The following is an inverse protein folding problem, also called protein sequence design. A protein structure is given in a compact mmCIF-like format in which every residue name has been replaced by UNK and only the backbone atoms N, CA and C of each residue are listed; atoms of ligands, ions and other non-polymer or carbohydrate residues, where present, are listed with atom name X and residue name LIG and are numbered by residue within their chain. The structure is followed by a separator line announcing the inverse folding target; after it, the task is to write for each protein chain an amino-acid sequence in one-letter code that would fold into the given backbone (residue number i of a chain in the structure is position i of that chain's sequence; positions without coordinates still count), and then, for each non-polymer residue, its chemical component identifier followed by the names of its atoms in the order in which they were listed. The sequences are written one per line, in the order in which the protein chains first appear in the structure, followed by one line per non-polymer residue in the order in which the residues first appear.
data_IF_177407123603
#
_entry.id   IF_177407123603
#
_cell.length_a   1.000
_cell.length_b   1.000
_cell.length_c   1.000
_cell.angle_alpha   90.00
_cell.angle_beta   90.00
_cell.angle_gamma   90.00
#
_symmetry.space_group_name_H-M   'P 1'
#
loop_
_entity.id
_entity.type
_entity.pdbx_description
1 polymer ?
#
# COMPACT_ATOMS: atom_id res chain seq x y z
N UNK A 1 -4.71 -9.85 -20.82
CA UNK A 1 -5.08 -9.28 -20.10
C UNK A 1 -6.00 -7.90 -20.29
N UNK A 2 -6.90 -7.83 -19.39
CA UNK A 2 -8.05 -6.46 -19.92
C UNK A 2 -7.10 -5.33 -19.24
N UNK A 3 -6.72 -4.65 -20.00
CA UNK A 3 -6.33 -3.17 -19.65
C UNK A 3 -7.74 -2.25 -19.58
N UNK A 4 -7.51 -1.34 -18.94
CA UNK A 4 -8.64 -0.42 -18.31
C UNK A 4 -8.06 0.78 -18.84
N UNK A 5 -8.85 1.97 -19.04
CA UNK A 5 -8.98 3.29 -20.02
C UNK A 5 -8.76 4.14 -18.54
N UNK A 6 -7.85 5.48 -18.42
CA UNK A 6 -8.26 6.03 -17.34
C UNK A 6 -7.64 7.16 -17.30
N UNK A 7 -8.15 8.08 -16.23
CA UNK A 7 -7.49 9.63 -17.05
C UNK A 7 -6.89 9.77 -15.15
N UNK A 8 -5.92 11.24 -15.36
CA UNK A 8 -5.49 11.40 -14.17
C UNK A 8 -6.00 12.87 -13.65
N UNK A 9 -6.61 13.60 -12.89
CA UNK A 9 -6.76 14.71 -13.02
C UNK A 9 -6.54 15.61 -11.65
N UNK A 10 -6.30 17.27 -11.38
CA UNK A 10 -5.97 17.84 -10.25
C UNK A 10 -7.01 19.35 -10.20
N UNK A 11 -6.52 20.20 -9.78
CA UNK A 11 -7.13 21.72 -9.38
C UNK A 11 -6.74 22.18 -10.76
N UNK A 12 -5.86 21.45 -11.46
CA UNK A 12 -5.47 22.28 -12.90
C UNK A 12 -6.50 22.19 -14.10
N UNK A 13 -7.72 21.29 -14.14
CA UNK A 13 -8.33 20.64 -14.83
C UNK A 13 -9.93 21.29 -14.56
N UNK A 14 -10.01 22.71 -15.44
CA UNK A 14 -10.74 23.59 -15.57
C UNK A 14 -12.80 23.42 -14.66
N UNK A 15 -12.97 22.49 -15.58
CA UNK A 15 -14.40 22.16 -15.63
C UNK A 15 -14.65 20.76 -16.48
N UNK A 16 -15.04 19.71 -15.20
CA UNK A 16 -15.28 17.92 -15.78
C UNK A 16 -16.41 17.84 -16.01
N UNK A 17 -17.41 17.44 -17.05
CA UNK A 17 -18.63 17.11 -16.74
C UNK A 17 -18.49 15.07 -16.83
N UNK A 18 -18.37 14.69 -15.72
CA UNK A 18 -18.11 13.49 -15.57
C UNK A 18 -19.44 12.39 -16.06
N UNK A 19 -20.20 12.61 -16.50
CA UNK A 19 -21.45 12.03 -17.34
C UNK A 19 -20.90 11.34 -18.65
N UNK A 20 -20.04 12.29 -19.25
CA UNK A 20 -19.45 12.51 -20.59
C UNK A 20 -18.17 11.90 -20.91
N UNK A 21 -17.57 11.88 -19.36
CA UNK A 21 -16.38 10.98 -19.35
C UNK A 21 -16.13 9.70 -19.59
N UNK A 22 -17.83 9.15 -18.95
CA UNK A 22 -17.68 7.69 -19.38
C UNK A 22 -17.87 7.46 -20.53
N UNK A 23 -18.35 8.21 -21.39
CA UNK A 23 -18.97 8.13 -22.92
C UNK A 23 -17.56 7.56 -23.86
N UNK A 24 -16.22 8.17 -22.78
CA UNK A 24 -15.11 7.14 -24.00
C UNK A 24 -14.38 6.41 -23.60
N UNK A 25 -15.07 5.52 -22.86
CA UNK A 25 -14.93 4.40 -21.55
C UNK A 25 -13.61 4.92 -20.80
N UNK A 26 -13.97 6.29 -19.99
CA UNK A 26 -13.21 5.94 -19.31
C UNK A 26 -13.50 5.08 -18.08
N UNK A 27 -13.17 4.32 -17.34
CA UNK A 27 -13.84 3.62 -16.10
C UNK A 27 -12.78 3.89 -14.98
N UNK A 28 -11.22 4.58 -15.10
CA UNK A 28 -10.33 4.88 -13.71
C UNK A 28 -10.27 6.62 -13.90
N UNK A 29 -10.33 6.91 -12.54
CA UNK A 29 -9.80 7.93 -12.37
C UNK A 29 -8.80 8.33 -11.27
N UNK A 30 -7.44 8.67 -11.54
CA UNK A 30 -6.25 9.26 -10.45
C UNK A 30 -6.47 11.12 -10.45
N UNK A 31 -6.62 11.20 -8.71
CA UNK A 31 -6.86 12.79 -8.59
C UNK A 31 -6.11 13.27 -7.58
N UNK A 32 -5.55 14.02 -8.00
CA UNK A 32 -4.17 15.04 -7.20
C UNK A 32 -4.74 15.06 -5.75
N UNK A 33 -4.13 14.53 -4.88
CA UNK A 33 -4.92 14.97 -3.13
C UNK A 33 -4.13 15.83 -2.52
N UNK A 34 -2.72 15.67 -2.80
CA UNK A 34 -1.77 16.69 -1.96
C UNK A 34 -0.97 17.16 -2.43
N UNK A 35 -0.23 18.24 -2.48
CA UNK A 35 1.54 18.49 -2.59
C UNK A 35 2.52 18.86 -1.67
N UNK A 36 3.16 18.58 -1.21
CA UNK A 36 4.18 19.17 0.13
C UNK A 36 3.13 18.98 1.31
N UNK A 37 3.67 19.63 1.89
CA UNK A 37 3.13 19.55 3.54
C UNK A 37 2.10 20.26 3.37
N UNK A 38 1.83 21.05 3.00
CA UNK A 38 0.22 22.31 3.12
C UNK A 38 -0.64 21.91 1.96
N UNK A 39 -0.37 21.77 1.00
CA UNK A 39 -1.26 21.82 -0.08
C UNK A 39 -1.73 20.59 -0.21
N UNK A 40 -3.36 21.05 -0.10
CA UNK A 40 -4.49 19.63 -0.59
C UNK A 40 -5.79 20.55 -1.77
N UNK A 41 -5.61 19.29 -2.57
CA UNK A 41 -6.54 20.11 -3.90
C UNK A 41 -7.81 20.43 -3.15
N UNK A 42 -8.60 20.96 -3.45
CA UNK A 42 -9.39 21.89 -3.45
C UNK A 42 -10.60 21.30 -3.84
N UNK A 43 -10.15 20.63 -5.35
CA UNK A 43 -11.20 19.72 -5.97
C UNK A 43 -11.46 18.46 -5.72
N UNK A 44 -10.84 18.10 -4.70
CA UNK A 44 -10.17 16.34 -4.61
C UNK A 44 -12.07 15.93 -4.23
N UNK A 45 -12.65 16.40 -3.53
CA UNK A 45 -13.92 16.30 -3.04
C UNK A 45 -15.05 16.15 -3.76
N UNK A 46 -15.23 17.41 -4.50
CA UNK A 46 -16.26 17.20 -5.77
C UNK A 46 -15.76 16.18 -6.95
N UNK A 47 -14.32 16.42 -7.48
CA UNK A 47 -13.95 15.19 -8.40
C UNK A 47 -14.35 13.48 -7.65
N UNK A 48 -13.66 13.40 -6.46
CA UNK A 48 -13.94 12.12 -6.28
C UNK A 48 -15.83 11.49 -5.84
N UNK A 49 -16.52 12.66 -5.34
CA UNK A 49 -18.21 12.52 -5.52
C UNK A 49 -18.84 12.20 -6.52
N UNK A 50 -18.43 12.75 -7.62
CA UNK A 50 -18.67 13.20 -8.75
C UNK A 50 -18.44 11.29 -9.47
N UNK A 51 -16.92 11.53 -9.76
CA UNK A 51 -16.26 10.01 -10.15
C UNK A 51 -17.62 8.97 -9.38
N UNK A 52 -18.02 8.85 -8.02
CA UNK A 52 -18.44 7.58 -7.47
C UNK A 52 -19.93 7.94 -8.18
N UNK A 53 -21.00 8.69 -8.29
CA UNK A 53 -22.06 9.45 -9.06
C UNK A 53 -21.74 8.47 -10.31
N UNK A 54 -20.78 8.61 -10.85
CA UNK A 54 -20.92 8.23 -12.06
C UNK A 54 -20.21 6.81 -12.29
N UNK A 55 -20.09 5.84 -11.50
CA UNK A 55 -19.60 4.54 -11.36
C UNK A 55 -18.35 4.27 -11.77
N UNK A 56 -17.50 5.49 -11.61
CA UNK A 56 -15.86 5.57 -11.51
C UNK A 56 -15.61 5.03 -10.66
N UNK A 57 -14.29 4.17 -11.34
CA UNK A 57 -13.25 3.86 -10.01
C UNK A 57 -11.97 4.98 -9.63
N UNK A 58 -12.02 5.00 -8.58
CA UNK A 58 -11.35 6.19 -7.98
C UNK A 58 -9.92 6.07 -7.60
N UNK A 59 -8.93 6.73 -7.36
CA UNK A 59 -7.52 6.75 -6.78
C UNK A 59 -6.94 8.06 -6.93
N UNK A 60 -5.89 8.61 -5.52
CA UNK A 60 -5.33 9.37 -5.64
C UNK A 60 -4.06 9.35 -5.50
N UNK A 61 -3.49 10.39 -5.54
CA UNK A 61 -2.09 10.62 -6.12
C UNK A 61 -1.42 11.85 -5.05
N UNK A 62 -0.11 11.97 -4.68
CA UNK A 62 0.62 12.60 -3.97
C UNK A 62 2.00 13.05 -4.92
N UNK A 63 2.01 14.42 -4.98
CA UNK A 63 2.78 15.10 -5.63
C UNK A 63 4.19 15.34 -4.98
N UNK A 64 5.92 14.94 -5.05
CA UNK A 64 6.39 14.87 -3.88
C UNK A 64 7.53 15.95 -4.24
N UNK A 65 7.76 17.01 -3.71
CA UNK A 65 8.48 17.88 -3.62
C UNK A 65 9.44 18.29 -2.41
N UNK A 66 10.78 18.88 -2.62
CA UNK A 66 11.39 19.19 -1.65
C UNK A 66 11.44 20.13 -0.63
N UNK A 67 10.16 20.93 -0.35
CA UNK A 67 9.97 22.23 0.24
C UNK A 67 9.65 21.63 1.73
N UNK A 68 9.41 20.60 1.78
CA UNK A 68 9.07 20.31 3.23
C UNK A 68 9.88 18.71 3.82
N UNK A 69 9.36 17.70 4.87
CA UNK A 69 10.30 16.39 5.78
C UNK A 69 9.39 15.35 4.92
N UNK A 70 10.09 14.33 4.56
CA UNK A 70 9.11 13.55 3.64
C UNK A 70 7.72 12.98 4.36
N UNK A 71 8.49 12.72 5.77
CA UNK A 71 7.52 12.82 6.94
C UNK A 71 6.07 13.33 6.81
N UNK A 72 6.09 14.68 7.37
CA UNK A 72 5.28 15.75 6.84
C UNK A 72 4.50 15.65 5.59
N UNK A 73 4.83 15.06 4.23
CA UNK A 73 3.94 15.33 3.07
C UNK A 73 3.25 13.85 3.33
N UNK A 74 3.98 12.95 4.06
CA UNK A 74 2.87 11.50 3.54
C UNK A 74 1.77 11.86 4.87
N UNK A 75 2.03 12.17 5.95
CA UNK A 75 1.06 12.63 7.15
C UNK A 75 -0.13 13.78 5.89
N UNK A 76 0.21 14.62 5.27
CA UNK A 76 -0.60 15.84 4.67
C UNK A 76 -1.43 14.76 3.86
N UNK A 77 -0.73 14.30 2.31
CA UNK A 77 -1.21 12.46 1.89
C UNK A 77 -2.52 11.89 2.60
N UNK A 78 -1.79 11.27 3.93
CA UNK A 78 -2.94 10.31 4.64
C UNK A 78 -4.23 11.29 5.12
N UNK A 79 -3.84 11.97 5.69
CA UNK A 79 -4.81 13.16 6.50
C UNK A 79 -5.88 13.05 5.69
N UNK A 80 -5.70 13.75 4.24
CA UNK A 80 -6.40 14.04 3.06
C UNK A 80 -7.44 13.18 2.34
N UNK A 81 -6.73 11.51 2.51
CA UNK A 81 -7.25 10.74 1.74
C UNK A 81 -7.64 9.23 2.33
N UNK A 82 -7.55 9.59 3.86
CA UNK A 82 -8.12 8.46 4.75
C UNK A 82 -9.61 7.98 5.00
N UNK A 83 -10.40 9.26 4.81
CA UNK A 83 -11.69 9.04 5.44
C UNK A 83 -12.59 8.59 4.24
N UNK A 84 -12.19 8.17 2.38
CA UNK A 84 -12.24 8.07 1.44
C UNK A 84 -12.38 6.78 0.99
N UNK A 85 -13.01 6.06 0.62
CA UNK A 85 -13.72 4.70 0.09
C UNK A 85 -12.66 4.78 -1.38
N UNK A 86 -11.50 4.35 -1.76
CA UNK A 86 -11.03 4.20 -2.60
C UNK A 86 -10.85 2.92 -3.10
N UNK A 87 -10.71 3.07 -4.69
CA UNK A 87 -10.82 1.55 -5.40
C UNK A 87 -9.69 0.71 -5.77
N UNK A 88 -8.59 2.33 -6.02
CA UNK A 88 -7.20 2.18 -6.59
C UNK A 88 -6.04 2.67 -5.93
N UNK A 89 -4.85 1.89 -5.30
CA UNK A 89 -3.78 1.87 -4.94
C UNK A 89 -3.23 3.41 -5.12
N UNK A 90 -3.20 4.16 -4.01
CA UNK A 90 -2.47 5.65 -4.05
C UNK A 90 -0.93 5.91 -4.38
N UNK A 91 -1.00 6.69 -5.22
CA UNK A 91 0.34 6.83 -6.03
C UNK A 91 1.40 7.93 -5.38
N UNK A 92 2.00 7.85 -4.93
CA UNK A 92 3.60 8.42 -4.22
C UNK A 92 3.77 8.85 -6.39
N UNK A 93 3.97 10.19 -6.51
CA UNK A 93 4.41 11.10 -7.80
C UNK A 93 5.89 11.55 -7.80
N UNK A 94 6.65 11.00 -8.53
CA UNK A 94 8.03 10.77 -8.30
C UNK A 94 8.66 11.44 -9.61
N UNK A 95 8.76 12.79 -9.38
CA UNK A 95 9.78 13.88 -11.16
C UNK A 95 10.03 15.26 -10.55
N UNK A 96 10.47 15.28 -9.47
CA UNK A 96 10.92 16.03 -9.01
C UNK A 96 12.55 15.98 -8.73
N UNK A 97 13.67 16.18 -9.60
CA UNK A 97 14.75 16.29 -8.80
C UNK A 97 15.73 17.38 -7.89
N UNK A 98 15.47 16.85 -6.59
CA UNK A 98 16.04 17.36 -5.62
C UNK A 98 17.82 16.07 -4.95
N UNK A 99 18.14 17.15 -3.69
CA UNK A 99 19.30 16.72 -2.89
C UNK A 99 19.20 15.77 -2.35
N UNK A 100 19.43 14.41 -2.16
CA UNK A 100 18.82 13.28 -1.32
C UNK A 100 17.50 12.63 -1.46
N UNK A 101 17.42 12.81 -2.68
CA UNK A 101 15.67 12.31 -2.72
C UNK A 101 15.76 10.87 -3.15
N UNK A 102 16.61 9.85 -3.17
CA UNK A 102 16.32 8.45 -2.63
C UNK A 102 16.19 8.04 -1.48
N UNK A 103 16.61 8.88 -0.57
CA UNK A 103 16.65 8.44 0.88
C UNK A 103 15.29 9.74 1.28
N UNK A 104 15.37 10.62 0.70
CA UNK A 104 13.90 11.21 0.97
C UNK A 104 12.91 10.07 0.76
N UNK A 105 12.49 9.63 -0.61
CA UNK A 105 11.13 8.80 -0.71
C UNK A 105 11.18 7.88 -0.06
N UNK A 106 12.73 7.12 0.50
CA UNK A 106 12.68 5.86 1.58
C UNK A 106 11.83 6.01 2.63
N UNK A 107 12.23 7.55 3.01
CA UNK A 107 11.51 7.72 4.29
C UNK A 107 10.04 8.47 4.15
N UNK A 108 9.60 8.97 3.34
CA UNK A 108 7.90 9.03 2.49
C UNK A 108 7.49 8.00 2.64
N UNK A 109 8.15 7.01 1.85
CA UNK A 109 7.20 5.73 2.41
C UNK A 109 7.01 4.87 3.81
N UNK A 110 8.32 4.69 4.03
CA UNK A 110 8.09 4.24 5.55
C UNK A 110 6.95 5.03 5.86
N UNK A 111 7.29 6.41 6.06
CA UNK A 111 5.86 7.35 7.31
C UNK A 111 4.93 6.68 6.62
N UNK A 112 4.61 6.92 5.37
CA UNK A 112 3.35 6.14 4.95
C UNK A 112 2.61 4.83 5.22
N UNK A 113 3.69 4.14 5.72
CA UNK A 113 3.10 2.45 5.97
C UNK A 113 2.96 2.60 7.42
N UNK A 114 3.66 3.44 8.19
CA UNK A 114 3.38 3.30 9.74
C UNK A 114 1.75 4.09 9.93
N UNK A 115 1.34 5.38 8.95
CA UNK A 115 -0.05 6.25 9.14
C UNK A 115 -1.15 4.99 8.32
N UNK A 116 -0.85 4.64 7.25
CA UNK A 116 -2.08 3.87 6.26
C UNK A 116 -1.71 2.81 6.02
N UNK A 117 -2.59 2.02 6.45
CA UNK A 117 -3.12 0.42 5.69
C UNK A 117 -2.86 0.39 4.37
N UNK A 118 -3.24 1.20 3.52
CA UNK A 118 -3.07 1.00 2.05
C UNK A 118 -1.61 0.89 1.35
N UNK A 119 -1.81 -0.23 0.44
CA UNK A 119 -0.72 -0.18 -0.49
C UNK A 119 -0.33 0.94 -0.92
N UNK A 120 1.17 1.40 -0.75
CA UNK A 120 1.53 2.34 -1.99
C UNK A 120 1.86 2.10 -3.22
N UNK A 121 1.71 2.47 -4.13
CA UNK A 121 1.97 2.43 -5.58
C UNK A 121 3.14 4.31 -5.90
N UNK A 122 4.19 4.11 -7.10
CA UNK A 122 4.90 4.60 -7.52
C UNK A 122 4.44 5.18 -9.36
N UNK A 123 4.16 6.83 -9.06
CA UNK A 123 4.61 6.84 -10.40
C UNK A 123 5.46 7.72 -10.78
N UNK A 124 6.22 8.01 -11.74
CA UNK A 124 7.29 8.94 -12.59
C UNK A 124 7.15 8.24 -14.12
N UNK A 125 8.34 9.42 -14.96
CA UNK A 125 8.29 8.75 -15.73
C UNK A 125 9.57 8.60 -16.96
N UNK A 126 9.60 7.71 -17.87
CA UNK A 126 10.73 6.89 -18.25
C UNK A 126 12.04 7.11 -18.24
N UNK A 127 12.29 8.37 -18.33
CA UNK A 127 13.44 9.63 -18.42
C UNK A 127 14.04 10.30 -17.09
N UNK A 128 13.27 9.68 -16.03
CA UNK A 128 13.49 10.27 -14.35
C UNK A 128 14.17 8.80 -13.58
N UNK A 129 13.79 7.74 -14.23
CA UNK A 129 14.14 6.49 -13.52
C UNK A 129 15.55 6.40 -13.17
N UNK A 130 16.75 7.03 -13.75
CA UNK A 130 17.99 6.67 -13.69
C UNK A 130 18.17 7.73 -12.35
N UNK A 131 17.38 8.79 -11.69
CA UNK A 131 17.40 9.51 -10.62
C UNK A 131 17.09 8.49 -9.65
N UNK A 132 16.25 7.67 -9.66
CA UNK A 132 16.12 6.61 -8.51
C UNK A 132 16.72 5.18 -8.42
N UNK A 133 17.36 5.08 -9.36
CA UNK A 133 18.24 3.65 -9.40
C UNK A 133 18.56 2.91 -8.45
N UNK A 134 19.19 3.94 -7.44
CA UNK A 134 20.19 3.14 -6.39
C UNK A 134 19.34 2.91 -5.51
N UNK A 135 18.07 3.41 -5.71
CA UNK A 135 16.94 2.88 -4.64
C UNK A 135 16.37 1.76 -5.05
N UNK A 136 16.06 0.75 -6.39
CA UNK A 136 16.23 -0.08 -7.02
C UNK A 136 15.37 -1.30 -6.21
N UNK A 137 16.55 -1.80 -5.30
CA UNK A 137 16.14 -3.01 -4.76
C UNK A 137 15.23 -3.23 -3.58
N UNK A 138 14.80 -1.69 -3.17
CA UNK A 138 13.82 -1.10 -2.24
C UNK A 138 12.50 -1.43 -2.89
N UNK A 139 12.72 -0.80 -4.25
CA UNK A 139 11.14 -0.41 -4.46
C UNK A 139 11.01 -1.19 -6.00
N UNK A 140 11.70 -1.96 -6.51
CA UNK A 140 11.49 -2.68 -8.04
C UNK A 140 9.88 -3.23 -7.99
N UNK A 141 9.64 -3.80 -7.04
CA UNK A 141 8.63 -4.69 -6.79
C UNK A 141 7.39 -3.99 -6.17
N UNK A 142 7.17 -2.61 -6.17
CA UNK A 142 6.17 -1.53 -6.00
C UNK A 142 5.18 -1.65 -6.93
N UNK A 143 4.00 -1.62 -7.21
CA UNK A 143 3.41 -1.09 -8.75
C UNK A 143 3.55 0.24 -9.08
N UNK A 144 4.41 0.06 -10.14
CA UNK A 144 4.60 1.18 -10.89
C UNK A 144 3.89 1.93 -11.97
N UNK A 145 3.20 3.16 -11.92
CA UNK A 145 2.66 3.55 -12.95
C UNK A 145 3.97 4.38 -13.95
N UNK A 146 4.05 4.32 -15.13
CA UNK A 146 5.19 4.68 -15.86
C UNK A 146 4.53 5.88 -16.63
N UNK A 147 5.09 7.36 -16.75
CA UNK A 147 4.85 8.19 -18.06
C UNK A 147 5.84 8.11 -18.74
N UNK A 148 5.05 7.46 -20.48
CA UNK A 148 5.81 7.81 -21.33
C UNK A 148 5.23 8.21 -22.57
N UNK A 149 4.84 9.42 -23.02
CA UNK A 149 4.35 9.88 -24.22
C UNK A 149 4.50 9.53 -25.67
N UNK A 150 4.52 8.10 -25.89
CA UNK A 150 4.23 7.78 -27.23
C UNK A 150 3.13 7.86 -27.95
N UNK A 151 1.94 7.85 -27.27
CA UNK A 151 0.87 7.67 -27.94
C UNK A 151 0.63 6.40 -28.57
N UNK A 152 1.37 4.99 -27.81
CA UNK A 152 1.41 3.79 -28.39
C UNK A 152 1.53 3.29 -26.65
N UNK A 153 0.03 2.61 -26.27
CA UNK A 153 -0.18 2.05 -25.08
C UNK A 153 0.77 1.06 -24.54
N UNK A 154 1.48 0.98 -23.74
CA UNK A 154 2.35 -0.57 -23.24
C UNK A 154 3.84 -0.53 -24.42
N UNK A 155 3.70 0.22 -25.59
CA UNK A 155 4.87 0.52 -25.85
C UNK A 155 6.02 0.58 -25.10
N UNK A 156 6.32 0.30 -24.14
CA UNK A 156 7.53 1.22 -22.93
C UNK A 156 8.98 0.45 -23.12
N UNK A 157 9.73 1.16 -23.06
CA UNK A 157 11.68 0.58 -22.76
C UNK A 157 11.32 -0.41 -21.14
N UNK A 158 11.84 -0.89 -21.82
CA UNK A 158 12.54 -2.19 -20.48
C UNK A 158 13.21 -0.91 -19.49
N UNK A 159 12.93 -1.35 -17.86
CA UNK A 159 13.38 -0.60 -16.49
C UNK A 159 13.14 -1.72 -15.46
N UNK A 160 13.73 -0.98 -14.50
CA UNK A 160 13.83 -1.98 -12.96
C UNK A 160 12.52 -2.29 -12.31
N UNK A 161 11.60 -1.62 -12.75
CA UNK A 161 10.63 -1.68 -12.16
C UNK A 161 9.81 -3.04 -12.44
N UNK A 162 9.71 -4.55 -11.62
CA UNK A 162 8.96 -5.61 -12.32
C UNK A 162 7.51 -6.39 -12.16
N UNK A 163 6.63 -4.65 -11.91
CA UNK A 163 5.49 -4.41 -11.12
C UNK A 163 4.47 -3.36 -11.55
N UNK A 164 4.71 -3.00 -12.86
CA UNK A 164 3.56 -2.14 -13.72
C UNK A 164 2.80 -2.31 -13.99
N UNK A 165 1.92 -1.53 -13.64
CA UNK A 165 0.17 -0.91 -13.73
C UNK A 165 -0.47 -0.34 -14.23
N UNK A 166 0.61 0.71 -14.95
CA UNK A 166 -0.15 1.87 -15.35
C UNK A 166 1.21 2.45 -16.61
N UNK A 167 0.86 3.28 -17.44
CA UNK A 167 1.01 3.42 -18.35
C UNK A 167 0.18 4.95 -19.02
N UNK A 168 0.44 6.10 -18.71
CA UNK A 168 0.74 7.64 -18.45
C UNK A 168 1.06 7.53 -20.88
N UNK A 169 0.22 7.61 -21.45
CA UNK A 169 1.04 7.40 -22.84
C UNK A 169 0.61 8.69 -23.62
N UNK A 170 0.06 9.70 -22.85
CA UNK A 170 -0.31 10.89 -23.55
C UNK A 170 -0.96 11.93 -22.76
N UNK A 171 -0.05 13.19 -22.88
CA UNK A 171 -1.10 14.32 -22.12
C UNK A 171 -1.89 15.31 -22.98
N UNK A 172 -1.98 14.96 -24.12
CA UNK A 172 -2.48 15.98 -24.84
C UNK A 172 -4.31 14.79 -25.18
N UNK A 173 -4.46 14.28 -24.84
CA UNK A 173 -5.94 13.44 -24.73
C UNK A 173 -7.06 14.29 -25.06
N UNK A 174 -8.28 14.20 -26.00
CA UNK A 174 -9.22 14.62 -26.04
C UNK A 174 -10.14 13.89 -25.70
N UNK A 175 -11.01 14.22 -24.32
CA UNK A 175 -12.11 13.58 -23.55
C UNK A 175 -13.37 14.45 -23.59
N UNK A 176 -14.29 14.25 -23.90
CA UNK A 176 -15.71 14.60 -24.34
C UNK A 176 -16.17 15.28 -22.91
N UNK A 177 -15.75 15.11 -21.99
CA UNK A 177 -15.69 15.59 -20.30
C UNK A 177 -14.93 16.86 -19.71
N UNK A 178 -14.12 16.62 -20.23
CA UNK A 178 -12.74 17.39 -19.72
C UNK A 178 -12.59 18.70 -20.51
N UNK A 179 -12.47 19.58 -20.28
CA UNK A 179 -12.12 21.24 -20.73
C UNK A 179 -10.82 20.94 -21.21
N UNK A 180 -10.27 20.76 -22.23
CA UNK A 180 -8.86 21.25 -23.00
C UNK A 180 -8.07 19.67 -22.71
N UNK A 181 -6.82 19.40 -23.07
CA UNK A 181 -6.02 18.37 -22.91
C UNK A 181 -5.91 17.69 -21.28
N UNK A 182 -6.48 16.46 -21.31
CA UNK A 182 -6.35 15.55 -20.27
C UNK A 182 -5.23 14.42 -20.66
N UNK A 183 -4.42 13.91 -19.72
CA UNK A 183 -3.77 12.70 -19.28
C UNK A 183 -4.61 11.82 -19.14
N UNK A 184 -4.24 10.92 -20.38
CA UNK A 184 -4.53 9.58 -20.83
C UNK A 184 -4.01 8.36 -20.23
N UNK A 185 -4.74 7.61 -19.70
CA UNK A 185 -3.78 6.08 -18.79
C UNK A 185 -4.15 4.92 -19.61
N UNK A 186 -3.51 3.88 -19.47
CA UNK A 186 -3.88 2.37 -19.57
C UNK A 186 -3.57 1.68 -18.50
N UNK A 187 -4.06 1.06 -17.87
CA UNK A 187 -3.95 0.40 -16.48
C UNK A 187 -4.15 -0.78 -16.77
N UNK A 188 -3.95 -2.28 -15.62
CA UNK A 188 -3.93 -3.34 -15.63
C UNK A 188 -4.89 -3.10 -14.39
N UNK A 189 -5.59 -4.67 -13.82
CA UNK A 189 -6.40 -4.68 -12.69
C UNK A 189 -5.32 -5.01 -11.39
N UNK A 190 -4.00 -4.60 -11.57
CA UNK A 190 -2.94 -4.54 -10.28
C UNK A 190 -2.82 -2.87 -9.68
N UNK A 191 -4.14 -2.23 -10.63
CA UNK A 191 -4.02 -0.98 -10.04
C UNK A 191 -5.09 -0.27 -8.97
N UNK A 192 -5.90 -1.87 -8.84
CA UNK A 192 -6.91 -1.70 -8.26
C UNK A 192 -6.34 -2.46 -6.94
N UNK A 193 -6.70 -1.44 -5.95
CA UNK A 193 -7.08 -2.27 -4.27
C UNK A 193 -7.65 -3.38 -4.24
N UNK A 194 -6.92 -4.72 -4.45
CA UNK A 194 -7.26 -6.06 -4.30
C UNK A 194 -8.71 -5.75 -3.33
N UNK A 195 -9.47 -5.82 -3.28
CA UNK A 195 -10.88 -5.14 -2.38
C UNK A 195 -10.16 -5.75 -1.46
N UNK A 196 -10.77 -3.98 -0.43
CA UNK A 196 -10.50 -4.13 1.07
C UNK A 196 -10.80 -5.01 1.91
N UNK A 197 -10.66 -6.84 1.81
CA UNK A 197 -10.81 -7.66 1.83
C UNK A 197 -10.64 -7.60 3.74
N UNK A 198 -9.81 -6.83 3.94
CA UNK A 198 -8.83 -6.61 5.31
C UNK A 198 -9.02 -5.66 5.87
N UNK A 199 -10.16 -4.12 5.66
CA UNK A 199 -10.33 -3.27 6.23
C UNK A 199 -11.97 -3.68 6.85
N UNK A 200 -11.74 -3.21 7.77
CA UNK A 200 -12.77 -3.67 8.84
C UNK A 200 -12.72 -2.90 10.43
N UNK A 201 -13.37 -3.66 11.46
CA UNK A 201 -13.12 -3.37 12.74
C UNK A 201 -13.22 -4.68 13.39
N UNK A 202 -12.15 -4.47 14.67
CA UNK A 202 -12.01 -5.75 15.46
C UNK A 202 -13.59 -5.21 16.26
N UNK A 203 -14.22 -6.52 16.51
CA UNK A 203 -15.63 -6.64 17.39
C UNK A 203 -14.96 -7.84 18.36
N UNK A 204 -15.21 -7.35 19.53
CA UNK A 204 -15.11 -8.59 20.76
C UNK A 204 -16.85 -8.71 20.64
N UNK A 205 -16.51 -9.68 21.48
CA UNK A 205 -17.81 -10.73 21.23
C UNK A 205 -17.60 -11.97 22.10
N UNK A 206 -18.00 -12.55 23.22
CA UNK A 206 -18.08 -13.64 24.15
C UNK A 206 -16.39 -13.96 24.34
N UNK A 207 -15.98 -12.47 25.19
CA UNK A 207 -14.57 -12.64 25.59
C UNK A 207 -13.44 -13.44 24.25
N UNK A 208 -14.00 -13.12 22.87
CA UNK A 208 -12.79 -13.38 21.81
C UNK A 208 -12.56 -12.60 20.74
N UNK A 209 -11.94 -11.75 20.05
CA UNK A 209 -12.06 -10.88 19.37
C UNK A 209 -12.13 -11.55 17.41
N UNK A 210 -12.77 -11.34 17.19
CA UNK A 210 -13.21 -10.94 15.44
C UNK A 210 -12.60 -10.23 14.69
N UNK A 211 -12.26 -10.23 13.12
CA UNK A 211 -11.89 -8.87 12.63
C UNK A 211 -12.88 -9.02 11.56
N UNK A 212 -14.16 -7.79 11.52
CA UNK A 212 -15.11 -8.06 10.90
C UNK A 212 -15.44 -6.70 9.77
N UNK A 213 -14.92 -7.27 8.50
CA UNK A 213 -14.41 -6.82 7.22
C UNK A 213 -15.92 -5.81 6.74
N UNK A 214 -15.76 -4.84 5.95
CA UNK A 214 -16.39 -3.50 5.41
C UNK A 214 -18.03 -4.43 5.29
N UNK A 215 -17.35 -5.23 4.08
CA UNK A 215 -18.39 -5.90 3.31
C UNK A 215 -19.05 -6.66 4.12
N UNK A 216 -18.87 -7.23 5.49
CA UNK A 216 -19.70 -8.06 6.34
C UNK A 216 -19.00 -9.56 6.46
N UNK A 217 -18.23 -9.40 5.87
CA UNK A 217 -17.31 -11.10 5.71
C UNK A 217 -16.19 -10.82 6.90
N UNK A 218 -15.25 -12.07 6.76
CA UNK A 218 -13.95 -12.19 7.84
C UNK A 218 -13.68 -13.22 7.73
N UNK A 219 -12.40 -12.70 8.00
CA UNK A 219 -11.03 -14.45 7.48
C UNK A 219 -11.39 -15.61 8.54
N UNK A 220 -11.25 -16.76 7.95
CA UNK A 220 -11.61 -17.80 8.63
C UNK A 220 -10.37 -18.78 8.22
N UNK A 221 -9.09 -19.59 9.40
CA UNK A 221 -8.32 -20.71 9.07
C UNK A 221 -6.97 -20.19 8.29
N UNK A 222 -7.07 -19.14 8.19
CA UNK A 222 -6.42 -17.73 7.75
C UNK A 222 -5.43 -17.09 8.57
N UNK A 223 -4.23 -16.39 7.87
CA UNK A 223 -3.82 -14.70 7.99
C UNK A 223 -4.15 -13.99 7.22
N UNK A 224 -4.22 -13.22 8.54
CA UNK A 224 -4.97 -11.75 7.94
C UNK A 224 -3.58 -10.65 8.29
N UNK A 225 -3.59 -9.06 7.29
CA UNK A 225 -2.43 -8.73 7.62
C UNK A 225 -3.39 -7.01 8.11
N UNK A 226 -3.37 -6.71 9.11
CA UNK A 226 -4.61 -5.55 9.49
C UNK A 226 -3.43 -4.73 10.36
N UNK A 227 -3.22 -3.33 9.63
CA UNK A 227 -3.28 -2.18 10.10
C UNK A 227 -1.26 -2.42 10.91
N UNK A 228 -0.50 -2.85 9.73
CA UNK A 228 0.81 -3.77 9.64
C UNK A 228 0.91 -4.21 10.84
N UNK A 229 0.45 -5.10 10.86
CA UNK A 229 0.90 -6.69 11.61
C UNK A 229 0.10 -7.64 11.31
N UNK A 230 0.55 -9.09 11.25
CA UNK A 230 0.04 -10.37 11.01
C UNK A 230 -1.04 -11.02 12.09
N UNK A 231 -1.76 -11.48 11.60
CA UNK A 231 -2.53 -12.04 12.73
C UNK A 231 -2.97 -13.37 11.59
N UNK A 232 -3.75 -14.12 12.72
CA UNK A 232 -4.61 -15.59 12.43
C UNK A 232 -5.49 -15.82 12.99
N UNK A 233 -6.67 -16.40 12.35
CA UNK A 233 -7.88 -16.76 12.44
C UNK A 233 -8.34 -18.30 12.22
N UNK A 234 -8.94 -18.97 13.45
CA UNK A 234 -9.50 -20.19 13.62
C UNK A 234 -10.60 -20.21 12.38
N UNK A 235 -10.93 -21.63 12.56
CA UNK A 235 -11.91 -21.87 11.96
C UNK A 235 -13.31 -21.14 11.74
N UNK A 236 -13.75 -20.65 12.70
CA UNK A 236 -15.04 -19.59 13.20
C UNK A 236 -14.53 -18.71 13.45
N UNK A 237 -13.86 -18.12 12.92
CA UNK A 237 -13.28 -16.55 12.40
C UNK A 237 -12.47 -15.48 13.79
N UNK A 238 -12.38 -16.42 15.14
CA UNK A 238 -11.83 -15.72 16.12
C UNK A 238 -10.53 -15.55 15.95
N UNK A 239 -9.82 -14.46 15.90
CA UNK A 239 -8.43 -14.19 16.24
C UNK A 239 -7.49 -15.26 17.45
N UNK A 240 -6.70 -16.26 16.72
CA UNK A 240 -5.85 -17.02 17.58
C UNK A 240 -4.84 -15.58 18.39
N UNK A 241 -4.61 -16.33 19.41
CA UNK A 241 -3.39 -15.31 20.52
C UNK A 241 -2.61 -16.71 21.27
N UNK A 242 -1.73 -16.46 21.99
CA UNK A 242 -0.71 -17.41 22.09
C UNK A 242 -0.05 -18.45 20.97
N UNK A 243 0.46 -19.32 21.45
CA UNK A 243 0.89 -20.79 20.78
C UNK A 243 0.16 -20.96 19.69
N UNK A 244 0.28 -20.93 18.49
CA UNK A 244 -0.19 -21.84 17.47
C UNK A 244 0.51 -22.06 16.38
N UNK A 245 0.69 -23.64 16.02
CA UNK A 245 1.07 -24.75 15.24
C UNK A 245 0.49 -24.24 13.68
N UNK A 246 1.16 -24.03 12.49
CA UNK A 246 0.98 -23.73 11.27
C UNK A 246 1.72 -24.89 10.47
N UNK A 247 0.89 -25.53 9.35
CA UNK A 247 2.20 -26.60 9.25
C UNK A 247 3.11 -27.03 9.91
N UNK A 248 4.27 -27.24 9.61
CA UNK A 248 5.17 -27.87 10.62
C UNK A 248 5.74 -27.01 11.49
N UNK A 249 5.48 -25.53 11.66
CA UNK A 249 6.64 -24.59 12.19
C UNK A 249 4.96 -24.39 13.62
N UNK A 250 6.01 -23.26 14.39
CA UNK A 250 5.42 -22.69 15.41
C UNK A 250 5.42 -21.50 15.28
N UNK A 251 4.44 -20.75 16.03
CA UNK A 251 4.06 -18.99 15.62
C UNK A 251 3.36 -18.79 17.00
N UNK A 252 3.73 -17.34 17.37
CA UNK A 252 3.36 -17.20 18.76
C UNK A 252 2.81 -15.51 18.42
N UNK A 253 1.23 -15.20 18.76
CA UNK A 253 0.51 -13.99 18.93
C UNK A 253 0.35 -13.17 19.71
N UNK A 254 0.94 -13.24 20.60
CA UNK A 254 0.56 -12.20 21.96
C UNK A 254 -0.25 -12.79 22.51
N UNK A 255 -0.88 -12.09 23.77
CA UNK A 255 -1.91 -12.13 24.56
C UNK A 255 -3.62 -11.84 23.91
N UNK A 256 -4.30 -12.34 24.91
CA UNK A 256 -5.52 -11.95 24.42
C UNK A 256 -6.19 -10.82 23.88
N UNK A 257 -5.22 -9.51 24.33
CA UNK A 257 -5.74 -8.01 23.42
C UNK A 257 -4.58 -8.01 22.52
N UNK A 258 -3.62 -8.08 21.90
CA UNK A 258 -2.41 -8.25 21.59
C UNK A 258 -3.10 -9.46 19.82
N UNK A 259 -3.08 -10.11 19.52
CA UNK A 259 -2.86 -11.09 18.97
C UNK A 259 -2.14 -11.04 17.23
N UNK A 260 -1.34 -10.20 17.60
CA UNK A 260 -0.49 -9.91 16.41
C UNK A 260 0.46 -11.43 16.39
N UNK A 261 1.31 -11.42 15.21
CA UNK A 261 2.63 -12.28 15.25
C UNK A 261 3.08 -11.72 16.24
N UNK A 262 4.64 -12.29 16.63
CA UNK A 262 5.75 -12.07 17.05
C UNK A 262 6.92 -12.44 15.78
N UNK A 263 7.78 -11.28 15.68
CA UNK A 263 9.37 -11.70 15.11
C UNK A 263 10.26 -11.09 15.98
N UNK A 264 11.56 -11.82 16.23
CA UNK A 264 13.04 -11.66 16.82
C UNK A 264 12.29 -12.19 17.85
N UNK A 265 13.46 -11.33 18.67
CA UNK A 265 13.41 -11.79 20.26
C UNK A 265 12.02 -11.74 21.04
N UNK A 266 11.57 -12.63 22.04
CA UNK A 266 10.22 -12.48 22.54
C UNK A 266 10.81 -13.30 24.12
N UNK A 267 9.98 -12.83 25.13
CA UNK A 267 9.93 -12.99 26.27
C UNK A 267 8.58 -13.69 26.66
N UNK A 268 8.48 -14.86 27.19
CA UNK A 268 7.07 -15.11 27.77
C UNK A 268 6.79 -15.51 28.94
N UNK A 269 5.96 -14.89 29.54
CA UNK A 269 5.96 -14.19 31.17
C UNK A 269 5.54 -15.26 31.59
N UNK A 270 4.64 -16.53 30.75
CA UNK A 270 3.88 -17.62 31.32
C UNK A 270 4.92 -18.80 31.59
N UNK A 271 5.65 -18.55 30.43
CA UNK A 271 6.90 -20.11 30.75
C UNK A 271 8.58 -19.02 31.81
N UNK A 272 8.41 -18.10 31.39
CA UNK A 272 9.65 -17.28 32.09
C UNK A 272 10.43 -17.89 31.52
N UNK A 273 10.35 -17.84 30.04
CA UNK A 273 11.55 -18.05 28.65
C UNK A 273 11.45 -17.09 27.85
N UNK A 274 13.08 -16.87 26.84
CA UNK A 274 13.13 -16.58 25.76
C UNK A 274 12.82 -17.43 24.35
N UNK A 275 12.33 -16.89 23.53
CA UNK A 275 12.18 -17.95 22.37
C UNK A 275 12.47 -16.66 21.19
N UNK A 276 13.15 -16.66 19.98
CA UNK A 276 13.35 -16.01 18.71
C UNK A 276 12.49 -16.67 17.70
N UNK A 277 12.04 -16.13 17.03
CA UNK A 277 11.13 -15.86 15.53
C UNK A 277 11.81 -15.35 14.61
N UNK A 278 11.63 -15.84 13.33
CA UNK A 278 12.29 -15.42 12.00
C UNK A 278 11.39 -13.75 11.65
N UNK A 279 12.04 -13.32 10.66
CA UNK A 279 11.17 -12.05 10.27
C UNK A 279 9.60 -12.75 9.46
N UNK A 280 10.28 -14.07 9.04
CA UNK A 280 8.13 -14.68 8.62
C UNK A 280 7.70 -15.62 10.01
N UNK A 281 7.95 -15.07 10.91
CA UNK A 281 7.32 -15.21 12.72
C UNK A 281 7.61 -16.92 12.98
N UNK A 282 8.55 -17.68 11.94
CA UNK A 282 8.29 -18.97 12.61
C UNK A 282 9.41 -18.89 13.75
N UNK A 283 9.28 -20.06 15.12
CA UNK A 283 9.90 -19.90 15.90
C UNK A 283 11.07 -20.97 15.68
N UNK A 284 11.76 -20.27 16.21
CA UNK A 284 13.66 -21.19 15.98
C UNK A 284 13.68 -22.34 16.73
N UNK A 285 14.98 -23.13 16.56
CA UNK A 285 15.29 -23.77 17.53
C UNK A 285 16.62 -24.68 16.91
N UNK A 286 17.41 -24.98 18.31
CA UNK A 286 18.17 -25.48 17.88
C UNK A 286 19.74 -24.78 17.90
N UNK A 287 20.73 -24.28 17.32
CA UNK A 287 22.22 -23.61 17.45
C UNK A 287 21.46 -22.59 16.35
N UNK A 288 21.47 -21.31 16.65
CA UNK A 288 21.04 -20.03 15.62
C UNK A 288 22.13 -18.88 15.93
N UNK A 289 22.81 -17.84 15.00
CA UNK A 289 23.24 -16.73 14.75
C UNK A 289 22.35 -15.73 14.72
N UNK A 290 22.11 -15.00 15.79
CA UNK A 290 21.61 -13.40 16.16
C UNK A 290 22.64 -12.53 16.07
N UNK A 291 22.91 -11.71 15.45
CA UNK A 291 23.34 -10.35 15.78
C UNK A 291 24.76 -10.73 16.08
N UNK A 292 25.52 -11.32 15.43
CA UNK A 292 26.68 -12.03 15.52
C UNK A 292 26.39 -13.50 16.51
N UNK A 293 26.09 -12.98 17.26
CA UNK A 293 26.34 -14.06 18.67
C UNK A 293 25.37 -15.39 18.08
N UNK A 294 26.04 -16.64 18.47
CA UNK A 294 25.34 -17.79 18.90
C UNK A 294 24.48 -17.96 20.18
N UNK A 295 23.30 -18.12 19.93
CA UNK A 295 22.05 -18.82 20.54
C UNK A 295 21.91 -20.06 20.55
N UNK A 296 21.48 -20.90 21.38
CA UNK A 296 20.89 -22.34 21.63
C UNK A 296 19.42 -22.51 22.16
N UNK A 297 18.76 -23.08 20.99
CA UNK A 297 17.07 -23.20 21.90
C UNK A 297 17.13 -24.79 21.27
N UNK A 298 16.05 -24.90 22.82
CA UNK A 298 15.70 -26.43 22.68
C UNK A 298 14.39 -26.51 21.68
N UNK A 299 14.16 -28.21 21.96
CA UNK A 299 13.39 -28.56 20.56
C UNK A 299 11.71 -27.62 20.81
N UNK A 300 11.72 -27.55 21.61
CA UNK A 300 10.36 -26.48 21.81
C UNK A 300 10.54 -25.03 21.75
N UNK A 301 11.58 -24.26 21.25
CA UNK A 301 12.09 -23.27 20.74
C UNK A 301 12.71 -22.39 22.42
N UNK A 302 13.04 -22.59 23.83
CA UNK A 302 13.40 -21.74 24.62
C UNK A 302 14.32 -22.35 24.50
N UNK A 303 14.73 -20.45 24.93
CA UNK A 303 16.00 -20.26 24.97
C UNK A 303 17.12 -21.27 26.37
N UNK A 304 18.10 -21.85 25.65
CA UNK A 304 18.92 -22.40 26.89
C UNK A 304 19.93 -21.37 27.83
N UNK A 305 19.79 -20.97 28.70
CA UNK A 305 20.90 -20.08 29.34
C UNK A 305 22.49 -20.96 29.68
N UNK A 306 23.32 -20.95 29.47
CA UNK A 306 24.52 -21.99 29.97
C UNK A 306 24.81 -20.96 31.32
#
# INVERSE_FOLDING_TARGET
MRYVKGIDISNNNESIDFDKVSEDNIEYVYMKATEGKTFQDSRLEEFYNSCKSNGLKVGAYHFLVSTSSPQAQAENFYKKIKDCAWDMIPMLDIESEFDELCDYIIRFINAFKELSPLQLGIYSYTGFLSNIEEIKSKIKDYPFWEANYNNDPWNLPSNFFTNRIGHQYTENGDISGVSGKCDVNLFTQGVLLKNNMYLGTWINENDKWWYKHNDGTFTKDDWEFINGKWYFFDAEGWMIHDWKKYGDSWYYFGDYNDGAMKTGWYYDEKSSKWYYFNEEGIMQTGCIKIDDKWYRFDNNGAMETE
#
